data_IF_417771510639
#
_entry.id   IF_417771510639
#
_cell.length_a   1.000
_cell.length_b   1.000
_cell.length_c   1.000
_cell.angle_alpha   90.00
_cell.angle_beta   90.00
_cell.angle_gamma   90.00
#
_symmetry.space_group_name_H-M   'P 1'
#
loop_
_entity.id
_entity.type
_entity.pdbx_description
1 polymer ?
#
# COMPACT_ATOMS: atom_id res chain seq x y z
N UNK A 1 4.74 3.91 -17.31
CA UNK A 1 6.43 4.15 -17.88
C UNK A 1 7.29 4.55 -16.89
N UNK A 2 8.35 3.48 -17.07
CA UNK A 2 9.55 4.12 -15.97
C UNK A 2 10.81 4.63 -16.79
N UNK A 3 11.49 5.63 -15.96
CA UNK A 3 13.09 5.65 -16.91
C UNK A 3 13.60 4.83 -16.16
N UNK A 4 14.57 4.41 -16.91
CA UNK A 4 15.56 2.70 -16.31
C UNK A 4 16.11 3.47 -15.04
N UNK A 5 17.01 4.63 -14.96
CA UNK A 5 17.29 4.89 -13.65
C UNK A 5 16.52 4.88 -12.65
N UNK A 6 14.77 5.39 -12.72
CA UNK A 6 14.26 5.44 -11.44
C UNK A 6 14.26 3.86 -11.81
N UNK A 7 13.23 3.02 -12.35
CA UNK A 7 13.48 1.43 -12.06
C UNK A 7 14.37 0.58 -10.91
N UNK A 8 16.07 1.03 -11.60
CA UNK A 8 17.01 0.79 -10.78
C UNK A 8 16.76 1.00 -9.82
N UNK A 9 16.58 2.25 -9.05
CA UNK A 9 17.14 2.87 -8.03
C UNK A 9 15.84 2.63 -6.74
N UNK A 10 14.89 2.13 -7.56
CA UNK A 10 13.51 1.72 -6.91
C UNK A 10 13.43 -0.02 -6.52
N UNK A 11 14.65 -0.35 -7.30
CA UNK A 11 15.15 -1.83 -7.03
C UNK A 11 14.14 -2.81 -7.76
N UNK A 12 13.55 -1.87 -9.05
CA UNK A 12 12.58 -2.98 -9.49
C UNK A 12 11.14 -3.20 -8.79
N UNK A 13 10.40 -3.59 -9.47
CA UNK A 13 8.98 -4.12 -9.66
C UNK A 13 9.26 -5.34 -8.56
N UNK A 14 8.32 -4.91 -7.61
CA UNK A 14 7.94 -5.81 -6.34
C UNK A 14 7.03 -7.38 -7.08
N UNK A 15 6.91 -8.00 -6.03
CA UNK A 15 6.17 -9.49 -6.32
C UNK A 15 5.40 -9.70 -5.21
N UNK A 16 4.67 -8.57 -4.99
CA UNK A 16 3.63 -8.72 -3.64
C UNK A 16 2.20 -7.83 -4.02
N UNK A 17 1.60 -8.48 -3.17
CA UNK A 17 0.24 -7.16 -3.19
C UNK A 17 0.78 -5.81 -2.86
N UNK A 18 0.13 -4.92 -3.51
CA UNK A 18 0.44 -3.99 -2.91
C UNK A 18 1.85 -3.19 -3.61
N UNK A 19 2.22 -3.80 -4.74
CA UNK A 19 3.66 -3.47 -5.58
C UNK A 19 3.57 -1.97 -6.01
N UNK A 20 2.34 -1.61 -7.02
CA UNK A 20 1.67 -0.64 -7.37
C UNK A 20 2.13 0.58 -6.17
N UNK A 21 1.44 0.66 -5.23
CA UNK A 21 1.71 1.77 -3.86
C UNK A 21 3.02 2.03 -4.22
N UNK A 22 3.56 0.79 -3.47
CA UNK A 22 5.35 0.79 -3.08
C UNK A 22 6.10 1.41 -3.86
N UNK A 23 5.63 1.30 -5.10
CA UNK A 23 6.44 1.58 -6.83
C UNK A 23 6.67 3.36 -6.37
N UNK A 24 5.06 3.95 -6.48
CA UNK A 24 5.04 5.22 -6.23
C UNK A 24 5.04 5.97 -5.23
N UNK A 25 5.36 5.59 -3.88
CA UNK A 25 5.95 6.12 -3.12
C UNK A 25 7.69 5.82 -2.90
N UNK A 26 7.88 4.68 -3.58
CA UNK A 26 9.95 4.93 -3.80
C UNK A 26 9.99 5.78 -4.35
N UNK A 27 9.19 6.16 -5.59
CA UNK A 27 9.68 6.68 -6.79
C UNK A 27 9.56 8.79 -5.64
N UNK A 28 8.91 8.50 -5.20
CA UNK A 28 8.91 10.05 -4.10
C UNK A 28 9.80 10.01 -3.53
N UNK A 29 9.71 9.14 -2.48
CA UNK A 29 11.19 8.91 -1.91
C UNK A 29 12.30 9.18 -2.39
N UNK A 30 13.01 8.91 -3.58
CA UNK A 30 13.97 9.14 -4.09
C UNK A 30 13.86 10.49 -5.39
N UNK A 31 12.83 11.40 -4.69
CA UNK A 31 12.37 12.37 -5.36
C UNK A 31 12.46 12.42 -7.19
N UNK A 32 11.92 11.38 -7.46
CA UNK A 32 11.19 11.57 -8.87
C UNK A 32 9.90 11.85 -8.84
N UNK A 33 9.24 12.56 -9.84
CA UNK A 33 7.98 12.81 -10.47
C UNK A 33 6.96 11.93 -11.01
N UNK A 34 6.03 11.82 -10.35
CA UNK A 34 5.04 10.59 -10.92
C UNK A 34 3.83 11.46 -11.20
N UNK A 35 3.91 10.97 -12.81
CA UNK A 35 2.06 11.72 -13.42
C UNK A 35 1.72 11.02 -13.76
N UNK A 36 0.20 11.33 -13.32
CA UNK A 36 -0.97 10.33 -13.98
C UNK A 36 -1.15 10.78 -15.86
N UNK A 37 -1.17 10.18 -16.94
CA UNK A 37 -1.67 10.80 -17.88
C UNK A 37 -3.06 10.41 -18.28
N UNK A 38 -4.31 11.38 -17.86
CA UNK A 38 -5.86 10.89 -18.14
C UNK A 38 -5.94 10.55 -19.85
N UNK A 39 -5.26 10.80 -20.74
CA UNK A 39 -5.74 11.36 -21.97
C UNK A 39 -5.51 9.59 -22.15
N UNK A 40 -4.55 8.64 -21.49
CA UNK A 40 -4.71 7.02 -21.72
C UNK A 40 -5.28 6.35 -21.28
N UNK A 41 -6.60 5.47 -21.51
CA UNK A 41 -7.14 4.85 -20.78
C UNK A 41 -7.07 3.34 -21.57
N UNK A 42 -7.32 2.47 -20.46
CA UNK A 42 -6.79 0.97 -20.39
C UNK A 42 -8.25 0.19 -19.97
N UNK A 43 -8.99 0.00 -20.79
CA UNK A 43 -9.99 -1.03 -20.21
C UNK A 43 -9.75 -2.57 -19.50
N UNK A 44 -10.21 -2.48 -18.29
CA UNK A 44 -10.07 -4.15 -17.48
C UNK A 44 -11.00 -5.31 -17.75
N UNK A 45 -10.46 -6.13 -18.33
CA UNK A 45 -11.17 -7.48 -18.92
C UNK A 45 -11.74 -7.84 -17.79
N UNK A 46 -10.84 -8.05 -16.73
CA UNK A 46 -11.42 -8.20 -15.80
C UNK A 46 -11.02 -8.20 -14.24
N UNK A 47 -12.42 -7.88 -13.85
CA UNK A 47 -13.01 -6.78 -12.53
C UNK A 47 -11.84 -7.20 -11.18
N UNK A 48 -11.13 -6.03 -10.76
CA UNK A 48 -10.15 -5.53 -9.63
C UNK A 48 -11.24 -6.03 -8.46
N UNK A 49 -11.01 -7.28 -7.87
CA UNK A 49 -11.86 -6.93 -6.45
C UNK A 49 -12.43 -7.93 -6.43
N UNK A 50 -13.10 -8.25 -7.41
CA UNK A 50 -14.26 -9.28 -8.27
C UNK A 50 -14.62 -10.55 -7.07
N UNK A 51 -13.28 -11.43 -6.60
CA UNK A 51 -13.01 -12.19 -5.87
C UNK A 51 -12.82 -11.92 -4.66
N UNK A 52 -13.19 -11.59 -4.27
CA UNK A 52 -12.53 -10.60 -2.69
C UNK A 52 -12.62 -11.81 -1.78
N UNK A 53 -11.86 -12.96 -1.65
CA UNK A 53 -12.29 -13.55 -0.75
C UNK A 53 -11.41 -13.38 0.65
N UNK A 54 -12.03 -14.26 1.92
CA UNK A 54 -11.36 -14.22 3.34
C UNK A 54 -10.25 -14.12 3.21
N UNK A 55 -8.92 -15.18 2.29
CA UNK A 55 -7.42 -14.84 2.09
C UNK A 55 -7.13 -13.70 1.85
N UNK A 56 -7.86 -12.98 0.76
CA UNK A 56 -7.49 -11.81 0.43
C UNK A 56 -7.38 -10.57 1.27
N UNK A 57 -8.24 -10.53 2.29
CA UNK A 57 -8.76 -9.52 3.22
C UNK A 57 -7.67 -9.77 4.53
N UNK A 58 -7.29 -11.19 4.65
CA UNK A 58 -6.04 -11.44 5.30
C UNK A 58 -4.43 -10.40 4.65
N UNK A 59 -4.41 -11.07 3.24
CA UNK A 59 -3.22 -10.51 2.74
C UNK A 59 -3.12 -8.80 2.82
N UNK A 60 -4.09 -8.22 2.81
CA UNK A 60 -4.30 -6.64 2.65
C UNK A 60 -3.98 -6.42 3.78
N UNK A 61 -4.11 -6.76 5.21
CA UNK A 61 -3.44 -6.33 6.68
C UNK A 61 -2.02 -6.35 6.28
N UNK A 62 -2.04 -8.20 5.90
CA UNK A 62 -0.08 -8.20 5.48
C UNK A 62 0.93 -7.23 4.69
N UNK A 63 -0.36 -6.86 3.61
CA UNK A 63 0.48 -5.65 2.90
C UNK A 63 0.77 -4.47 3.45
N UNK A 64 -0.30 -4.04 4.27
CA UNK A 64 -0.01 -3.06 5.10
C UNK A 64 1.39 -2.90 6.27
N UNK A 65 1.51 -4.26 6.35
CA UNK A 65 2.78 -4.50 7.01
C UNK A 65 4.30 -4.09 6.81
N UNK A 66 4.34 -4.79 5.28
CA UNK A 66 5.46 -5.20 4.18
C UNK A 66 5.42 -4.14 3.59
N UNK A 67 4.41 -2.87 3.33
CA UNK A 67 4.79 -1.21 2.97
C UNK A 67 5.43 -0.47 4.04
N UNK A 68 5.85 -1.03 5.22
CA UNK A 68 6.31 -0.23 6.50
C UNK A 68 5.39 1.22 6.82
N UNK A 69 3.97 0.81 7.15
CA UNK A 69 2.95 1.38 7.33
C UNK A 69 3.27 1.71 9.04
N UNK A 70 3.50 0.80 9.69
CA UNK A 70 2.99 0.84 11.04
C UNK A 70 1.96 0.61 12.07
N UNK A 71 1.07 0.14 13.19
CA UNK A 71 0.22 0.03 13.10
C UNK A 71 -0.81 0.60 13.39
N UNK A 72 -0.24 1.67 13.76
CA UNK A 72 -1.46 3.25 13.53
C UNK A 72 -1.79 3.77 12.65
N UNK A 73 -1.06 3.80 11.28
CA UNK A 73 -1.67 4.26 9.85
C UNK A 73 -2.55 3.08 9.53
N UNK A 74 -1.91 2.05 9.52
CA UNK A 74 -2.55 0.42 9.53
C UNK A 74 -4.17 0.96 10.01
N UNK A 75 -4.27 0.70 11.65
CA UNK A 75 -5.80 1.18 12.15
C UNK A 75 -6.35 2.27 11.26
N UNK A 76 -5.99 3.09 10.63
CA UNK A 76 -6.37 4.06 9.93
C UNK A 76 -6.48 3.69 8.67
N UNK A 77 -6.48 3.48 8.06
CA UNK A 77 -6.21 3.00 6.46
C UNK A 77 -7.39 1.54 6.47
N UNK A 78 -7.53 0.55 7.39
CA UNK A 78 -8.19 -0.57 7.60
C UNK A 78 -9.66 -0.39 8.13
N UNK A 79 -9.60 1.39 8.65
CA UNK A 79 -11.04 1.61 9.08
C UNK A 79 -11.67 2.59 7.53
N UNK A 80 -10.91 3.21 7.16
CA UNK A 80 -11.37 4.21 5.92
C UNK A 80 -11.95 2.89 5.03
N UNK A 81 -11.03 1.58 4.54
CA UNK A 81 -11.23 0.91 3.78
C UNK A 81 -12.43 -0.02 4.07
N UNK A 82 -12.88 -0.28 5.67
CA UNK A 82 -13.71 -0.66 5.74
C UNK A 82 -14.93 -0.25 5.50
N UNK A 83 -15.05 1.11 5.89
CA UNK A 83 -15.89 1.91 5.99
C UNK A 83 -16.43 2.21 4.61
N UNK A 84 -15.49 2.36 3.47
CA UNK A 84 -15.36 2.62 1.85
C UNK A 84 -16.61 1.25 1.39
N UNK A 85 -16.43 0.04 2.00
CA UNK A 85 -16.65 -1.00 1.61
C UNK A 85 -18.32 -0.96 2.31
N UNK A 86 -18.96 -0.56 3.18
CA UNK A 86 -19.54 -0.51 4.29
C UNK A 86 -19.55 -1.80 4.70
N UNK A 87 -18.53 -2.36 4.65
CA UNK A 87 -18.11 -3.82 5.85
C UNK A 87 -17.37 -3.63 6.73
N UNK A 88 -17.80 -3.41 8.18
CA UNK A 88 -16.98 -2.85 9.24
C UNK A 88 -16.49 -4.17 10.10
N UNK A 89 -16.59 -5.43 9.46
CA UNK A 89 -15.93 -6.67 10.19
C UNK A 89 -14.52 -6.56 8.90
N UNK A 90 -14.63 -5.88 8.31
CA UNK A 90 -13.48 -6.13 7.28
C UNK A 90 -12.23 -5.83 7.84
N UNK A 91 -12.44 -4.59 8.94
CA UNK A 91 -11.58 -3.67 9.88
C UNK A 91 -10.41 -4.77 11.08
N UNK A 92 -11.49 -5.68 11.49
CA UNK A 92 -10.66 -6.80 11.95
C UNK A 92 -9.80 -7.87 11.20
N UNK A 93 -10.55 -8.12 10.37
CA UNK A 93 -9.40 -9.06 9.16
C UNK A 93 -8.00 -8.17 8.83
N UNK A 94 -8.34 -7.06 8.78
CA UNK A 94 -6.91 -6.41 8.34
C UNK A 94 -5.95 -6.12 9.31
N UNK A 95 -6.94 -6.13 10.85
CA UNK A 95 -6.05 -6.27 11.87
C UNK A 95 -5.07 -7.27 11.74
N UNK A 96 -6.08 -8.24 11.78
CA UNK A 96 -5.36 -9.66 12.04
C UNK A 96 -4.05 -10.19 11.23
N UNK A 97 -4.14 -9.51 9.67
CA UNK A 97 -3.52 -9.97 8.46
C UNK A 97 -2.30 -9.12 9.05
N UNK A 98 -2.31 -7.50 9.60
CA UNK A 98 -1.17 -6.91 9.79
C UNK A 98 -0.47 -8.20 11.37
N UNK A 99 -1.20 -8.52 12.05
CA UNK A 99 -0.42 -8.89 13.62
C UNK A 99 0.12 -10.40 12.70
N UNK A 100 -0.73 -10.70 12.51
CA UNK A 100 0.01 -11.99 11.61
C UNK A 100 1.01 -12.30 10.89
N UNK A 101 1.65 -10.79 9.94
CA UNK A 101 2.78 -10.64 9.22
C UNK A 101 3.67 -10.13 9.82
N UNK A 102 3.52 -9.43 10.80
CA UNK A 102 4.26 -8.97 12.04
C UNK A 102 5.14 -10.33 13.04
N UNK A 103 3.62 -10.83 13.82
CA UNK A 103 4.95 -11.75 14.30
C UNK A 103 5.27 -12.82 13.62
N UNK A 104 4.71 -13.06 12.36
CA UNK A 104 5.41 -14.16 11.50
C UNK A 104 6.75 -13.11 10.69
N UNK A 105 7.27 -11.94 11.20
CA UNK A 105 8.22 -11.90 10.51
C UNK A 105 8.64 -11.76 9.05
N UNK A 106 7.47 -11.19 8.42
CA UNK A 106 7.58 -11.56 6.83
C UNK A 106 8.69 -10.28 6.08
N UNK A 107 8.92 -10.59 5.26
CA UNK A 107 9.65 -9.95 4.88
C UNK A 107 9.42 -8.40 4.59
N UNK A 108 10.40 -7.25 4.63
CA UNK A 108 9.58 -6.25 4.38
C UNK A 108 9.56 -5.85 2.78
N UNK A 109 9.09 -5.05 2.33
CA UNK A 109 9.03 -4.36 0.72
C UNK A 109 10.00 -3.30 0.84
N UNK A 110 10.49 -2.67 1.90
CA UNK A 110 10.89 -1.35 2.14
C UNK A 110 12.09 -1.60 3.60
N UNK A 111 13.13 -0.66 3.12
CA UNK A 111 13.74 -0.57 4.27
C UNK A 111 13.43 0.48 5.39
N UNK A 112 14.31 0.72 6.66
CA UNK A 112 13.60 1.26 7.32
C UNK A 112 13.73 2.96 7.19
N UNK A 113 14.42 3.17 6.87
CA UNK A 113 14.80 4.70 5.96
C UNK A 113 13.29 4.84 4.95
N UNK A 114 13.00 4.11 4.37
CA UNK A 114 11.73 3.98 3.39
C UNK A 114 10.47 4.23 4.26
N UNK A 115 10.75 3.09 5.26
CA UNK A 115 9.40 3.16 6.22
C UNK A 115 8.88 4.57 6.96
N UNK A 116 10.15 5.12 7.31
CA UNK A 116 9.81 6.11 8.25
C UNK A 116 9.22 7.22 6.86
N UNK A 117 10.08 7.24 5.58
CA UNK A 117 9.58 8.25 4.79
C UNK A 117 7.88 8.11 4.24
N UNK A 118 7.33 6.67 4.06
CA UNK A 118 6.09 6.19 3.99
C UNK A 118 5.12 6.86 5.05
N UNK A 119 5.82 6.25 6.24
CA UNK A 119 4.83 7.23 7.39
C UNK A 119 4.91 8.25 7.32
N UNK A 120 5.82 9.13 7.57
CA UNK A 120 5.49 10.99 7.55
C UNK A 120 4.68 11.02 6.29
N UNK A 121 4.88 10.52 5.28
CA UNK A 121 3.87 10.97 3.94
C UNK A 121 2.87 10.45 3.89
N UNK A 122 2.33 9.22 4.60
CA UNK A 122 0.87 9.13 4.77
C UNK A 122 0.51 9.81 5.66
N UNK A 123 0.79 10.30 6.96
CA UNK A 123 0.38 11.17 8.08
C UNK A 123 -0.04 12.70 7.46
N UNK A 124 1.04 13.22 6.70
CA UNK A 124 0.86 14.37 6.13
C UNK A 124 -0.31 14.45 5.07
N UNK A 125 -0.10 13.43 4.36
CA UNK A 125 -1.56 13.46 3.27
C UNK A 125 -3.31 13.35 4.09
N UNK A 126 -2.98 12.31 5.13
CA UNK A 126 -4.17 12.47 6.12
C UNK A 126 -4.40 13.40 6.59
N UNK A 127 -3.52 14.33 7.79
CA UNK A 127 -3.43 15.85 8.15
C UNK A 127 -4.15 16.28 6.87
N UNK A 128 -3.93 16.53 5.72
CA UNK A 128 -4.43 17.56 4.36
C UNK A 128 -5.43 17.19 4.22
N UNK A 129 -6.19 15.75 4.60
CA UNK A 129 -7.46 15.31 3.81
C UNK A 129 -8.62 16.22 5.30
N UNK A 130 -8.17 16.14 6.48
CA UNK A 130 -8.68 16.18 7.87
C UNK A 130 -8.79 17.82 7.87
N UNK A 131 -7.75 18.45 7.68
CA UNK A 131 -7.53 20.04 8.18
C UNK A 131 -7.61 20.54 6.64
#
# INVERSE_FOLDING_TARGET
>A
AYRKETFQQIGGLKSAMGWDTVDELLCKFYNWKVVTDESLHVKHLKPTGANYNKSARYKQGEAFYTLGYGFFITVIASAKLAMMKKKPFLFLDYIQGFWKAKLAKKTMLVDTEQAKFIRKYRLQKMKEKLF
#
